data_IF_982846935394
#
_entry.id   IF_982846935394
#
_cell.length_a   1.000
_cell.length_b   1.000
_cell.length_c   1.000
_cell.angle_alpha   90.00
_cell.angle_beta   90.00
_cell.angle_gamma   90.00
#
_symmetry.space_group_name_H-M   'P 1'
#
loop_
_entity.id
_entity.type
_entity.pdbx_description
1 polymer ?
#
# COMPACT_ATOMS: atom_id res chain seq x y z
N UNK A 1 13.55 -8.51 -9.97
CA UNK A 1 12.07 -8.70 -9.28
C UNK A 1 11.70 -10.00 -8.67
N UNK A 2 11.81 -11.12 -8.79
CA UNK A 2 11.89 -12.35 -7.99
C UNK A 2 12.63 -12.66 -6.34
N UNK A 3 13.82 -11.40 -6.58
CA UNK A 3 14.55 -11.32 -5.04
C UNK A 3 13.66 -10.42 -3.87
N UNK A 4 13.25 -9.54 -4.80
CA UNK A 4 11.72 -8.40 -3.66
C UNK A 4 11.06 -9.28 -3.51
N UNK A 5 10.23 -9.86 -3.93
CA UNK A 5 9.35 -11.13 -3.74
C UNK A 5 9.43 -11.97 -2.79
N UNK A 6 10.80 -12.97 -2.62
CA UNK A 6 11.32 -13.61 -2.06
C UNK A 6 11.58 -13.28 -0.50
N UNK A 7 12.44 -11.98 -0.41
CA UNK A 7 12.94 -11.73 0.22
C UNK A 7 12.63 -10.52 1.48
N UNK A 8 11.30 -9.55 0.52
CA UNK A 8 10.78 -8.43 1.19
C UNK A 8 9.04 -9.23 1.43
N UNK A 9 8.56 -9.84 1.06
CA UNK A 9 7.46 -9.74 0.82
C UNK A 9 6.38 -10.64 1.23
N UNK A 10 5.33 -11.01 2.21
CA UNK A 10 4.64 -12.00 2.74
C UNK A 10 4.19 -12.58 1.86
N UNK A 11 4.59 -13.99 1.55
CA UNK A 11 3.93 -15.15 0.53
C UNK A 11 2.74 -15.15 0.72
N UNK A 12 1.93 -15.08 -0.68
CA UNK A 12 0.71 -14.73 -0.47
C UNK A 12 0.12 -13.66 0.13
N UNK A 13 0.82 -12.62 0.35
CA UNK A 13 0.41 -11.30 0.36
C UNK A 13 -0.34 -10.08 -0.61
N UNK A 14 -0.23 -9.44 0.17
CA UNK A 14 -0.74 -8.08 -0.76
C UNK A 14 -0.06 -7.54 -1.27
N UNK A 15 1.34 -7.26 -1.59
CA UNK A 15 2.53 -6.67 -1.65
C UNK A 15 2.80 -7.33 -2.92
N UNK A 16 3.08 -8.71 -2.64
CA UNK A 16 3.26 -10.16 -3.58
C UNK A 16 2.45 -9.68 -4.59
N UNK A 17 1.00 -9.80 -4.17
CA UNK A 17 -0.21 -9.65 -5.20
C UNK A 17 -0.08 -8.48 -5.99
N UNK A 18 0.23 -6.93 -5.44
CA UNK A 18 -0.45 -6.12 -6.30
C UNK A 18 1.32 -5.72 -7.25
N UNK A 19 2.66 -6.20 -6.89
CA UNK A 19 3.55 -6.69 -7.94
C UNK A 19 3.31 -7.32 -8.75
N UNK A 20 2.95 -8.52 -8.71
CA UNK A 20 2.22 -9.49 -9.72
C UNK A 20 1.40 -8.85 -10.61
N UNK A 21 0.02 -8.14 -9.87
CA UNK A 21 -0.46 -7.57 -11.11
C UNK A 21 -0.11 -6.66 -11.37
N UNK A 22 1.13 -6.07 -11.23
CA UNK A 22 1.91 -4.63 -12.04
C UNK A 22 2.73 -5.67 -13.21
N UNK A 23 3.35 -6.83 -12.77
CA UNK A 23 4.33 -7.33 -13.77
C UNK A 23 3.17 -8.21 -15.04
N UNK A 24 1.93 -8.81 -14.74
CA UNK A 24 0.86 -8.64 -15.47
C UNK A 24 0.61 -7.71 -16.84
N UNK A 25 1.07 -6.66 -16.36
CA UNK A 25 0.85 -5.42 -17.15
C UNK A 25 -0.74 -5.49 -17.64
N UNK A 26 -2.01 -5.63 -17.01
CA UNK A 26 -3.25 -5.65 -17.44
C UNK A 26 -3.33 -3.48 -17.38
N UNK A 27 -2.85 -3.28 -16.56
CA UNK A 27 -3.32 -2.06 -15.82
C UNK A 27 -5.12 -2.12 -15.50
N UNK A 28 -5.47 -2.80 -15.00
CA UNK A 28 -7.02 -2.57 -14.38
C UNK A 28 -6.63 -2.19 -13.14
N UNK A 29 -7.86 -1.88 -12.75
CA UNK A 29 -7.98 -0.93 -11.47
C UNK A 29 -8.11 -2.40 -10.17
N UNK A 30 -7.35 -2.15 -8.68
CA UNK A 30 -7.07 -2.85 -8.28
C UNK A 30 -8.01 -2.45 -6.86
N UNK A 31 -9.30 -3.19 -6.55
CA UNK A 31 -9.97 -2.87 -5.62
C UNK A 31 -9.65 -3.24 -3.99
N UNK A 32 -9.89 -2.35 -2.95
CA UNK A 32 -9.55 -2.60 -1.73
C UNK A 32 -10.22 -1.87 -0.83
N UNK A 33 -10.58 -2.73 0.75
CA UNK A 33 -12.05 -2.13 1.48
C UNK A 33 -10.82 -0.88 2.43
N UNK A 34 -11.14 -0.07 2.81
CA UNK A 34 -10.28 0.69 3.98
C UNK A 34 -10.66 0.14 5.58
N UNK A 35 -11.70 -0.61 5.71
CA UNK A 35 -12.22 -1.54 6.37
C UNK A 35 -10.97 -2.31 6.69
N UNK A 36 -10.92 -3.69 5.62
CA UNK A 36 -9.94 -4.53 6.06
C UNK A 36 -8.38 -3.88 6.42
N UNK A 37 -8.27 -2.63 5.58
CA UNK A 37 -6.44 -1.85 5.68
C UNK A 37 -6.91 -1.37 7.33
N UNK A 38 -7.77 -0.94 7.98
CA UNK A 38 -7.77 -0.41 9.35
C UNK A 38 -7.99 -1.43 10.50
N UNK A 39 -8.61 -2.28 9.98
CA UNK A 39 -9.03 -3.61 11.43
C UNK A 39 -6.97 -4.28 11.61
N UNK A 40 -6.46 -4.58 10.05
CA UNK A 40 -4.97 -4.91 9.87
C UNK A 40 -3.78 -4.53 10.11
N UNK A 41 -4.03 -3.12 10.14
CA UNK A 41 -2.98 -1.75 10.55
C UNK A 41 -3.54 -0.79 11.48
N UNK A 42 -3.23 -0.99 12.84
CA UNK A 42 -3.24 -0.24 14.23
C UNK A 42 -2.34 1.46 14.06
N UNK A 43 -1.76 1.05 13.05
CA UNK A 43 -0.79 2.51 12.93
C UNK A 43 -1.71 3.51 11.91
N UNK A 44 -2.01 3.10 11.18
CA UNK A 44 -3.10 3.84 10.01
C UNK A 44 -4.30 3.86 10.91
N UNK A 45 -4.90 3.17 11.46
CA UNK A 45 -6.17 3.41 12.02
C UNK A 45 -5.84 4.44 13.40
N UNK A 46 -5.04 4.45 13.96
CA UNK A 46 -4.52 5.53 14.87
C UNK A 46 -4.24 6.67 14.42
N UNK A 47 -4.14 6.75 13.48
CA UNK A 47 -3.66 7.87 12.54
C UNK A 47 -4.52 8.51 12.04
N UNK A 48 -5.72 7.49 11.46
CA UNK A 48 -7.03 8.63 10.90
C UNK A 48 -7.61 9.07 12.17
N UNK A 49 -8.00 7.93 12.91
CA UNK A 49 -8.80 8.24 14.36
C UNK A 49 -8.67 9.59 14.97
N UNK A 50 -7.33 10.06 15.10
CA UNK A 50 -6.57 10.83 15.55
C UNK A 50 -6.73 12.32 14.93
N UNK A 51 -6.63 12.18 13.69
CA UNK A 51 -6.71 13.61 12.73
C UNK A 51 -8.66 13.50 12.70
N UNK A 52 -9.26 12.62 12.48
CA UNK A 52 -10.61 13.18 12.51
C UNK A 52 -10.69 13.42 13.90
N UNK A 53 -10.66 13.14 15.31
CA UNK A 53 -10.80 13.85 16.27
C UNK A 53 -10.62 14.87 16.15
N UNK A 54 -9.32 15.71 15.93
CA UNK A 54 -8.42 16.81 16.03
C UNK A 54 -8.98 17.97 15.55
N UNK A 55 -9.89 17.47 14.38
CA UNK A 55 -10.65 18.05 13.70
C UNK A 55 -11.91 18.51 14.03
N UNK A 56 -12.90 17.33 14.41
CA UNK A 56 -14.14 17.58 15.42
C UNK A 56 -14.15 17.94 16.70
N UNK A 57 -12.84 18.41 17.26
CA UNK A 57 -12.46 19.07 18.98
C UNK A 57 -12.83 20.40 18.50
N UNK A 58 -11.78 20.70 16.80
CA UNK A 58 -12.01 21.91 16.62
C UNK A 58 -13.35 22.80 16.59
N UNK A 59 -13.89 21.95 16.03
CA UNK A 59 -15.06 22.39 15.87
C UNK A 59 -16.36 22.50 16.64
N UNK A 60 -16.23 21.26 17.69
CA UNK A 60 -16.48 21.62 18.57
C UNK A 60 -16.18 22.50 19.95
N UNK A 61 -14.97 23.06 20.10
CA UNK A 61 -14.18 24.25 20.79
C UNK A 61 -14.86 25.94 19.55
N UNK A 62 -15.08 25.39 18.38
CA UNK A 62 -15.93 26.70 18.08
C UNK A 62 -17.69 26.54 18.06
N UNK A 63 -18.15 25.91 18.61
CA UNK A 63 -19.44 25.13 18.81
C UNK A 63 -19.89 25.47 16.80
N UNK A 64 -19.14 24.27 16.33
CA UNK A 64 -19.76 24.57 14.96
C UNK A 64 -20.33 23.68 14.78
N UNK A 65 -21.20 23.08 13.77
CA UNK A 65 -22.00 21.38 13.77
C UNK A 65 -20.96 20.71 13.02
N UNK A 66 -20.75 19.90 13.43
CA UNK A 66 -20.08 18.39 12.84
C UNK A 66 -20.25 18.15 11.12
N UNK A 67 -21.84 18.39 10.82
CA UNK A 67 -22.56 18.28 9.44
C UNK A 67 -21.58 19.07 8.79
N UNK A 68 -21.48 18.51 7.90
CA UNK A 68 -20.27 18.56 6.56
C UNK A 68 -18.85 18.81 6.55
N UNK A 69 -18.46 18.33 7.70
CA UNK A 69 -16.91 17.69 7.74
C UNK A 69 -16.38 16.92 6.86
N UNK A 70 -15.31 17.33 6.06
CA UNK A 70 -14.71 16.23 5.26
C UNK A 70 -13.01 16.80 5.28
N UNK A 71 -12.39 15.78 4.84
CA UNK A 71 -11.05 16.32 4.47
C UNK A 71 -10.31 15.39 3.87
N UNK A 72 -9.48 15.45 3.91
CA UNK A 72 -7.78 14.21 3.31
C UNK A 72 -6.73 14.18 4.50
N UNK A 73 -6.48 13.11 4.63
CA UNK A 73 -5.60 13.08 5.63
C UNK A 73 -4.57 12.25 4.88
N UNK A 74 -3.65 12.65 4.98
CA UNK A 74 -1.89 11.99 4.53
C UNK A 74 -1.61 11.24 5.15
N UNK A 75 -1.45 10.10 4.64
CA UNK A 75 -0.82 8.74 6.05
C UNK A 75 0.10 8.63 5.20
N UNK A 76 1.42 8.73 5.45
CA UNK A 76 3.19 8.13 5.03
C UNK A 76 3.10 6.74 5.79
N UNK A 77 4.44 6.34 5.07
CA UNK A 77 4.68 5.00 4.90
C UNK A 77 5.33 4.79 6.40
N UNK A 78 5.27 5.25 6.76
CA UNK A 78 6.39 5.33 8.66
C UNK A 78 5.10 4.76 9.74
N UNK A 79 3.80 5.29 9.18
CA UNK A 79 2.55 5.64 9.72
C UNK A 79 2.01 4.42 9.60
N UNK A 80 2.67 3.01 8.87
CA UNK A 80 1.85 1.58 8.97
C UNK A 80 3.15 0.87 9.99
N UNK A 81 2.31 0.21 10.69
CA UNK A 81 2.55 -1.29 11.58
C UNK A 81 2.58 -2.10 10.80
N UNK A 82 2.02 -2.55 9.99
CA UNK A 82 1.77 -3.62 8.68
C UNK A 82 2.42 -3.55 7.22
N UNK A 83 4.06 -4.26 7.69
CA UNK A 83 4.77 -4.33 6.25
C UNK A 83 3.89 -4.45 5.31
N UNK A 84 3.57 -5.43 4.96
CA UNK A 84 2.47 -6.27 4.02
C UNK A 84 1.75 -4.95 3.22
N UNK A 85 0.65 -4.62 4.34
CA UNK A 85 -0.35 -2.77 3.66
C UNK A 85 1.20 -1.56 3.17
N UNK A 86 1.97 -1.62 4.11
CA UNK A 86 2.95 -0.59 3.61
C UNK A 86 3.58 -0.64 2.33
N UNK A 87 4.16 -2.05 2.36
CA UNK A 87 4.80 -2.41 0.43
C UNK A 87 3.70 -2.12 -0.25
N UNK A 88 2.48 -2.69 -0.22
CA UNK A 88 1.28 -2.98 -1.16
C UNK A 88 0.90 -1.64 -1.40
N UNK A 89 0.61 -0.73 -0.55
CA UNK A 89 0.08 0.36 -0.40
C UNK A 89 0.98 1.77 -0.82
N UNK A 90 2.01 1.54 -0.21
CA UNK A 90 2.88 2.86 -0.08
C UNK A 90 1.77 3.69 0.68
N UNK A 91 2.36 5.26 0.75
CA UNK A 91 1.88 6.75 1.23
C UNK A 91 0.29 6.37 0.41
N UNK A 92 -0.48 6.99 1.57
CA UNK A 92 -1.84 7.05 1.03
C UNK A 92 -2.56 8.39 1.38
N UNK A 93 -3.62 8.89 0.44
CA UNK A 93 -4.38 10.22 1.02
C UNK A 93 -5.68 9.54 0.98
N UNK A 94 -6.10 9.95 2.05
CA UNK A 94 -7.23 8.87 2.85
C UNK A 94 -8.46 10.33 2.88
N UNK A 95 -9.16 10.16 1.72
CA UNK A 95 -10.40 11.29 1.77
C UNK A 95 -11.59 10.93 2.85
N UNK A 96 -12.30 11.68 3.65
CA UNK A 96 -12.92 11.21 4.83
C UNK A 96 -14.01 12.53 4.91
N UNK A 97 -15.98 11.82 5.01
CA UNK A 97 -16.79 12.93 5.19
C UNK A 97 -17.16 12.45 6.53
N UNK A 98 -18.05 13.18 7.48
CA UNK A 98 -18.74 13.07 8.32
C UNK A 98 -19.87 12.35 7.67
N UNK A 99 -20.77 11.30 8.63
CA UNK A 99 -21.82 10.77 8.47
C UNK A 99 -22.89 11.57 9.55
N UNK A 100 -22.44 10.56 11.08
CA UNK A 100 -23.54 11.40 11.67
C UNK A 100 -22.78 10.79 13.27
N UNK A 101 -23.20 11.58 14.51
CA UNK A 101 -22.55 11.33 15.47
C UNK A 101 -23.50 10.22 16.54
N UNK A 102 -23.14 8.38 16.47
CA UNK A 102 -23.74 7.68 16.97
C UNK A 102 -23.19 7.23 19.05
N UNK A 103 -23.87 6.56 19.30
CA UNK A 103 -23.75 5.82 20.78
C UNK A 103 -23.65 4.72 20.61
N UNK A 104 -22.34 4.38 20.60
CA UNK A 104 -22.34 2.41 20.57
C UNK A 104 -21.48 1.90 22.03
N UNK A 105 -22.36 1.21 22.55
CA UNK A 105 -21.67 0.42 23.58
C UNK A 105 -21.37 1.45 24.88
N UNK A 106 -22.29 2.77 24.89
CA UNK A 106 -21.68 3.51 26.01
C UNK A 106 -20.93 4.67 25.41
N UNK A 107 -20.23 4.56 24.43
CA UNK A 107 -18.93 5.70 23.86
C UNK A 107 -19.58 6.09 22.70
N UNK A 108 -19.33 7.99 22.59
CA UNK A 108 -20.03 8.51 21.51
C UNK A 108 -18.44 8.30 20.56
N UNK A 109 -19.28 7.92 19.13
CA UNK A 109 -18.61 7.36 18.28
C UNK A 109 -19.15 8.43 17.24
N UNK A 110 -18.05 8.89 16.12
CA UNK A 110 -18.59 10.02 14.96
C UNK A 110 -18.12 8.10 13.65
N UNK A 111 -19.63 8.16 12.98
CA UNK A 111 -19.84 7.60 11.71
C UNK A 111 -19.50 8.29 10.55
N UNK A 112 -17.97 7.81 10.06
CA UNK A 112 -17.63 8.67 8.56
C UNK A 112 -17.04 7.68 7.64
N UNK A 113 -17.60 8.23 6.61
CA UNK A 113 -17.01 7.40 5.58
C UNK A 113 -15.40 7.76 5.04
N UNK A 114 -14.58 6.45 4.53
CA UNK A 114 -13.33 6.72 4.32
C UNK A 114 -12.89 6.08 3.06
N UNK A 115 -12.77 6.76 2.24
CA UNK A 115 -11.49 5.97 0.55
C UNK A 115 -10.93 6.55 0.28
N UNK A 116 -10.01 5.85 -0.47
CA UNK A 116 -8.82 6.53 -1.22
C UNK A 116 -8.55 6.27 -2.62
N UNK A 117 -8.00 6.67 -3.56
CA UNK A 117 -7.84 6.66 -4.64
C UNK A 117 -6.05 7.11 -4.85
N UNK A 118 -5.27 5.77 -5.22
CA UNK A 118 -3.83 5.76 -5.24
C UNK A 118 -2.97 5.19 -6.42
N UNK A 119 -2.14 5.77 -7.19
CA UNK A 119 -1.65 5.29 -8.01
C UNK A 119 -0.42 4.69 -7.75
N UNK A 120 -0.76 3.02 -8.16
CA UNK A 120 0.70 2.14 -7.86
C UNK A 120 1.46 2.41 -8.73
N UNK A 121 2.84 3.22 -8.75
CA UNK A 121 3.76 3.83 -9.75
C UNK A 121 5.21 3.17 -8.82
N UNK A 122 6.49 3.14 -9.99
CA UNK A 122 7.44 3.61 -9.14
C UNK A 122 8.03 4.68 -9.66
N UNK A 123 9.20 5.10 -8.49
CA UNK A 123 9.52 6.17 -8.56
C UNK A 123 11.19 5.65 -8.65
N UNK A 124 11.81 5.85 -10.10
CA UNK A 124 12.84 5.17 -9.94
C UNK A 124 13.86 7.00 -9.64
N UNK A 125 13.80 8.11 -9.86
CA UNK A 125 14.42 9.26 -9.32
C UNK A 125 14.45 9.82 -8.42
N UNK A 126 13.58 8.61 -7.08
CA UNK A 126 13.78 9.05 -5.94
C UNK A 126 15.56 8.64 -5.18
N UNK A 127 16.03 9.09 -4.23
CA UNK A 127 16.97 8.78 -4.04
C UNK A 127 16.69 7.75 -2.93
N UNK A 128 16.93 6.21 -2.59
CA UNK A 128 16.96 5.31 -1.44
C UNK A 128 18.19 4.32 -1.74
N UNK A 129 17.88 3.17 -0.69
CA UNK A 129 18.47 1.48 -1.07
C UNK A 129 17.77 1.26 -1.82
N UNK A 130 16.43 1.30 -2.19
CA UNK A 130 16.16 0.39 -3.15
C UNK A 130 15.62 0.98 -4.60
N UNK A 131 16.81 2.14 -4.78
CA UNK A 131 16.79 2.62 -6.18
C UNK A 131 16.64 2.03 -7.47
N UNK A 132 17.42 0.70 -7.50
CA UNK A 132 17.91 -0.08 -8.68
C UNK A 132 16.34 -1.48 -8.69
N UNK A 133 15.61 -1.34 -7.71
CA UNK A 133 14.56 -2.24 -7.70
C UNK A 133 13.52 -1.36 -8.60
N UNK A 134 13.43 0.20 -8.26
CA UNK A 134 12.63 0.88 -8.97
C UNK A 134 12.77 1.65 -10.29
N UNK A 135 14.41 1.49 -10.60
CA UNK A 135 14.66 1.25 -12.24
C UNK A 135 14.19 0.40 -12.48
N UNK A 136 14.59 -0.87 -12.20
CA UNK A 136 14.52 -1.84 -13.05
C UNK A 136 12.68 -2.23 -13.31
N UNK A 137 12.00 -2.16 -12.19
CA UNK A 137 10.51 -1.79 -12.50
C UNK A 137 10.03 -1.03 -13.51
N UNK A 138 10.71 0.23 -13.48
CA UNK A 138 10.17 1.15 -14.98
C UNK A 138 10.47 0.51 -15.96
N UNK A 139 11.93 -0.40 -16.06
CA UNK A 139 12.67 -0.42 -16.85
C UNK A 139 11.41 -1.30 -18.33
N UNK A 140 10.65 -2.27 -17.12
CA UNK A 140 9.97 -3.26 -17.68
C UNK A 140 8.35 -2.45 -17.98
N UNK A 141 8.46 -1.58 -17.95
CA UNK A 141 7.72 -0.79 -18.56
C UNK A 141 7.51 -0.76 -19.96
N UNK A 142 8.70 -0.53 -20.70
CA UNK A 142 9.46 -0.66 -21.91
C UNK A 142 10.85 -1.95 -21.73
N UNK A 143 10.08 -3.00 -22.25
CA UNK A 143 11.25 -3.79 -21.54
C UNK A 143 11.86 -3.95 -23.22
N UNK A 144 13.47 -4.09 -23.41
CA UNK A 144 14.04 -4.45 -24.10
C UNK A 144 14.34 -6.38 -24.28
N UNK A 145 14.12 -6.62 -25.36
CA UNK A 145 14.66 -8.14 -25.09
C UNK A 145 16.27 -8.71 -25.08
N UNK A 146 16.05 -9.39 -23.91
CA UNK A 146 17.29 -10.09 -23.78
C UNK A 146 17.77 -11.04 -24.29
N UNK A 147 19.14 -11.18 -24.76
CA UNK A 147 19.46 -12.19 -25.39
C UNK A 147 20.22 -12.70 -24.10
N UNK A 148 20.66 -13.93 -23.86
CA UNK A 148 21.56 -14.65 -23.03
C UNK A 148 21.95 -15.89 -23.95
N UNK A 149 23.37 -16.37 -23.79
CA UNK A 149 23.93 -17.37 -23.90
C UNK A 149 24.21 -18.15 -22.58
N UNK A 150 23.32 -19.27 -22.85
CA UNK A 150 22.87 -20.61 -21.75
C UNK A 150 24.25 -21.49 -22.40
N UNK A 151 25.06 -21.75 -21.35
CA UNK A 151 26.07 -22.96 -21.60
C UNK A 151 24.97 -24.43 -20.57
N UNK A 152 24.52 -25.42 -21.63
CA UNK A 152 24.11 -26.62 -20.95
C UNK A 152 24.73 -27.34 -19.44
N UNK A 153 24.28 -27.40 -18.90
CA UNK A 153 24.65 -27.79 -17.57
C UNK A 153 25.40 -28.72 -18.02
N UNK A 154 27.04 -28.52 -17.13
CA UNK A 154 28.12 -29.94 -17.18
C UNK A 154 27.52 -30.97 -16.68
N UNK A 155 26.77 -32.11 -17.06
CA UNK A 155 27.09 -33.33 -16.31
C UNK A 155 28.27 -33.76 -15.97
N UNK A 156 28.57 -33.52 -14.85
CA UNK A 156 30.00 -34.77 -14.68
C UNK A 156 29.16 -36.24 -14.15
N UNK A 157 29.55 -37.31 -15.12
CA UNK A 157 30.01 -38.45 -14.49
C UNK A 157 29.20 -38.91 -15.98
N UNK A 158 30.58 -39.15 -16.93
CA UNK A 158 30.23 -40.69 -17.60
C UNK A 158 30.14 -40.95 -19.11
N UNK A 159 29.92 -39.93 -20.06
CA UNK A 159 29.93 -39.62 -21.07
C UNK A 159 31.56 -39.55 -21.96
N UNK A 160 31.81 -40.56 -22.81
CA UNK A 160 33.00 -40.12 -23.84
C UNK A 160 32.20 -39.94 -25.07
N UNK A 161 32.69 -38.69 -25.44
CA UNK A 161 32.51 -38.34 -26.89
C UNK A 161 32.46 -37.03 -26.86
N UNK A 162 33.70 -36.40 -27.50
CA UNK A 162 33.50 -34.90 -28.20
C UNK A 162 32.90 -34.41 -28.67
N UNK A 163 31.74 -33.12 -28.64
CA UNK A 163 31.65 -32.10 -28.56
C UNK A 163 30.49 -31.31 -28.22
N UNK A 164 30.77 -30.35 -27.48
CA UNK A 164 30.26 -29.97 -26.40
C UNK A 164 29.09 -29.64 -26.91
N UNK A 165 27.97 -29.55 -26.82
CA UNK A 165 26.39 -29.17 -27.42
C UNK A 165 26.68 -27.18 -27.10
N UNK A 166 26.56 -26.58 -29.01
CA UNK A 166 26.82 -25.02 -28.31
C UNK A 166 25.73 -25.01 -27.41
N UNK A 167 26.44 -23.30 -27.25
CA UNK A 167 25.80 -22.14 -26.27
C UNK A 167 24.83 -21.86 -26.69
N UNK A 168 23.40 -22.50 -26.37
CA UNK A 168 22.33 -22.16 -26.65
C UNK A 168 21.78 -20.55 -26.47
N UNK A 169 21.63 -19.70 -27.56
CA UNK A 169 20.49 -18.90 -27.50
C UNK A 169 19.50 -18.81 -26.86
N UNK A 170 19.58 -18.14 -25.49
CA UNK A 170 17.70 -17.60 -24.99
C UNK A 170 17.44 -16.28 -25.45
N UNK A 171 16.69 -16.24 -26.20
CA UNK A 171 16.06 -14.60 -26.27
C UNK A 171 14.63 -14.76 -25.40
N UNK A 172 14.70 -13.87 -24.42
CA UNK A 172 14.21 -13.56 -23.15
C UNK A 172 13.24 -12.54 -23.61
N UNK A 173 11.73 -12.22 -24.04
CA UNK A 173 10.89 -11.51 -24.03
C UNK A 173 10.02 -11.11 -23.19
N UNK A 174 10.49 -10.50 -22.37
CA UNK A 174 10.03 -9.58 -21.19
C UNK A 174 8.03 -9.27 -21.31
N UNK A 175 7.48 -9.60 -20.48
CA UNK A 175 5.68 -8.89 -20.95
C UNK A 175 5.92 -7.21 -20.34
N UNK A 176 5.37 -6.64 -20.79
CA UNK A 176 5.59 -5.42 -20.47
C UNK A 176 4.91 -4.89 -19.56
N UNK A 177 5.05 -4.34 -18.04
CA UNK A 177 4.59 -4.11 -17.09
C UNK A 177 3.84 -2.88 -16.80
N UNK A 178 2.85 -2.61 -16.21
CA UNK A 178 2.06 -1.35 -16.18
C UNK A 178 1.44 -0.68 -14.94
N UNK A 179 1.26 0.42 -14.30
CA UNK A 179 0.79 1.69 -13.39
C UNK A 179 -0.42 0.90 -13.36
N UNK A 180 -0.91 0.67 -12.32
CA UNK A 180 -2.35 0.70 -12.09
C UNK A 180 -3.08 1.25 -10.90
N UNK A 181 -4.45 1.40 -11.14
CA UNK A 181 -5.06 2.66 -9.98
C UNK A 181 -5.20 1.67 -8.81
N UNK A 182 -5.09 1.65 -7.33
CA UNK A 182 -5.62 1.36 -6.38
C UNK A 182 -6.86 2.31 -5.78
N UNK A 183 -7.67 1.40 -5.61
CA UNK A 183 -9.42 2.34 -5.11
C UNK A 183 -10.10 1.43 -4.18
N UNK A 184 -10.05 2.18 -3.26
CA UNK A 184 -10.63 1.60 -2.23
C UNK A 184 -12.26 2.28 -2.33
N UNK A 185 -13.18 1.42 -1.46
CA UNK A 185 -14.86 1.62 -1.69
C UNK A 185 -14.56 2.35 -0.58
N UNK A 186 -16.22 3.15 -0.77
CA UNK A 186 -16.38 4.04 0.04
C UNK A 186 -16.88 3.49 1.59
N UNK A 187 -16.34 2.84 2.21
CA UNK A 187 -16.39 1.76 3.53
C UNK A 187 -16.76 3.52 5.24
N UNK A 188 -17.88 2.91 5.46
CA UNK A 188 -18.16 3.35 6.83
C UNK A 188 -17.66 3.13 8.41
N UNK A 189 -17.17 3.85 8.59
CA UNK A 189 -16.18 3.29 9.88
C UNK A 189 -16.82 3.85 11.08
N UNK A 190 -16.69 4.01 12.65
CA UNK A 190 -16.50 4.01 13.95
C UNK A 190 -15.41 4.41 14.22
N UNK A 191 -15.46 6.13 14.75
CA UNK A 191 -13.86 6.26 15.82
C UNK A 191 -14.31 7.00 16.79
N UNK A 192 -14.22 6.52 17.45
CA UNK A 192 -14.53 6.45 19.18
C UNK A 192 -13.88 8.24 19.49
N UNK A 193 -14.59 8.43 20.01
CA UNK A 193 -14.83 10.01 20.52
C UNK A 193 -13.77 10.08 21.56
N UNK A 194 -12.36 10.55 21.60
CA UNK A 194 -11.63 10.86 22.77
C UNK A 194 -12.25 12.06 23.63
N UNK A 195 -12.73 11.44 24.73
CA UNK A 195 -13.75 12.70 25.76
C UNK A 195 -12.51 13.66 25.92
N UNK A 196 -12.34 14.79 26.12
CA UNK A 196 -11.30 15.14 26.96
C UNK A 196 -11.52 15.42 28.68
N UNK A 197 -11.36 14.50 29.01
CA UNK A 197 -10.99 14.53 30.69
C UNK A 197 -11.21 16.13 31.30
N UNK A 198 -12.30 16.54 31.88
CA UNK A 198 -12.27 18.02 32.25
C UNK A 198 -10.94 18.14 33.12
N UNK A 199 -10.38 18.89 33.09
CA UNK A 199 -9.14 19.84 33.84
C UNK A 199 -9.27 19.56 35.45
N UNK A 200 -8.63 19.01 36.16
CA UNK A 200 -8.72 19.15 37.52
C UNK A 200 -8.98 20.64 37.87
N UNK A 201 -10.62 20.53 38.53
CA UNK A 201 -11.02 21.67 38.90
C UNK A 201 -9.65 21.99 39.85
N UNK A 202 -8.88 23.09 40.19
CA UNK A 202 -7.90 23.80 41.01
C UNK A 202 -8.90 24.13 42.21
N UNK A 203 -8.77 23.06 43.39
CA UNK A 203 -9.07 23.39 45.01
C UNK A 203 -8.37 24.47 45.57
N UNK A 204 -9.09 25.73 45.79
CA UNK A 204 -9.24 27.07 46.30
C UNK A 204 -9.34 26.62 47.19
#
# INVERSE_FOLDING_TARGET
MNLAREFAMKRGGRAEAFLTHYLQGSGTDVTFSMKTLLDEDAGVRSKIFREINVQADARDAAKQPLKGMAGVIPVHQPEFQNQDWQYATGALNVEWEFVEEAVQRTIKVLKVKVWTTNLYRWHPEAQRFTQCVHVAAQNLQNPKKEIRFTTPPTGFAGSVAGIGKPAELEVIDYKKAKDFRMISSRDIIAVPRTSKRKAPQEMS
#
